data_IF_908626859263
#
_entry.id   IF_908626859263
#
_cell.length_a   1.000
_cell.length_b   1.000
_cell.length_c   1.000
_cell.angle_alpha   90.00
_cell.angle_beta   90.00
_cell.angle_gamma   90.00
#
_symmetry.space_group_name_H-M   'P 1'
#
loop_
_entity.id
_entity.type
_entity.pdbx_description
1 polymer ?
#
# COMPACT_ATOMS: atom_id res chain seq x y z
N UNK A 1 0.49 12.97 7.18
CA UNK A 1 -0.28 12.50 8.30
C UNK A 1 0.87 12.66 9.27
N UNK A 2 -0.02 13.01 10.38
CA UNK A 2 0.75 12.41 11.77
C UNK A 2 0.75 11.19 11.91
N UNK A 3 1.61 10.75 11.53
CA UNK A 3 1.93 8.84 11.87
C UNK A 3 1.84 8.73 13.35
N UNK A 4 1.06 7.53 13.61
CA UNK A 4 1.27 7.27 15.23
C UNK A 4 2.92 6.51 15.03
N UNK A 5 2.87 7.67 16.43
CA UNK A 5 4.70 8.00 16.75
C UNK A 5 4.45 6.06 17.17
N UNK A 6 3.98 5.56 17.60
CA UNK A 6 4.21 3.85 17.71
C UNK A 6 3.01 3.10 16.90
N UNK A 7 3.69 1.59 16.64
CA UNK A 7 2.99 0.63 15.92
C UNK A 7 1.80 0.04 17.12
N UNK A 8 1.09 -0.74 17.04
CA UNK A 8 -0.22 -1.05 17.85
C UNK A 8 0.89 -2.57 17.95
N UNK A 9 0.47 -3.33 18.84
CA UNK A 9 0.64 -4.91 18.94
C UNK A 9 0.27 -5.28 18.10
N UNK A 10 0.31 -6.47 17.63
CA UNK A 10 -0.19 -7.40 16.34
C UNK A 10 -0.11 -6.89 15.09
N UNK A 11 0.10 -5.70 14.80
CA UNK A 11 -0.16 -5.21 13.36
C UNK A 11 1.29 -5.49 12.47
N UNK A 12 0.96 -5.73 11.07
CA UNK A 12 2.01 -6.11 10.47
C UNK A 12 2.55 -4.79 9.77
N UNK A 13 3.87 -4.44 10.15
CA UNK A 13 4.69 -3.19 9.45
C UNK A 13 5.72 -3.73 8.40
N UNK A 14 6.12 -2.94 7.57
CA UNK A 14 7.25 -3.25 6.69
C UNK A 14 8.19 -2.64 7.09
N UNK A 15 9.21 -3.04 6.52
CA UNK A 15 11.01 -1.99 7.13
C UNK A 15 11.91 -2.69 6.09
N UNK A 16 12.62 -1.81 6.45
CA UNK A 16 14.37 -1.87 5.82
C UNK A 16 15.31 -2.37 6.94
N UNK A 17 16.14 -3.53 6.71
CA UNK A 17 17.12 -4.43 7.96
C UNK A 17 18.06 -3.21 7.46
N UNK A 18 18.36 -2.26 8.80
CA UNK A 18 19.24 -1.35 9.27
C UNK A 18 20.58 -1.84 9.62
N UNK A 19 20.42 -3.00 10.86
CA UNK A 19 21.85 -3.28 11.30
C UNK A 19 21.56 -4.88 11.32
N UNK A 20 22.62 -5.82 11.15
CA UNK A 20 22.85 -6.84 11.80
C UNK A 20 23.67 -7.25 12.81
N UNK A 21 22.95 -7.57 14.23
CA UNK A 21 24.13 -7.64 15.14
C UNK A 21 24.16 -9.43 15.87
N UNK A 22 24.15 -10.12 16.28
CA UNK A 22 24.54 -11.27 16.79
C UNK A 22 23.26 -11.94 17.43
N UNK A 23 22.58 -11.05 18.08
CA UNK A 23 21.71 -11.35 19.02
C UNK A 23 19.98 -10.64 18.56
N UNK A 24 20.09 -10.26 17.04
CA UNK A 24 19.31 -9.85 15.99
C UNK A 24 19.29 -8.95 14.88
N UNK A 25 18.05 -8.08 14.61
CA UNK A 25 18.51 -7.61 13.52
C UNK A 25 17.49 -6.23 13.76
N UNK A 26 17.95 -5.11 13.72
CA UNK A 26 17.79 -3.69 13.65
C UNK A 26 16.87 -3.55 12.33
N UNK A 27 15.79 -3.12 12.37
CA UNK A 27 14.36 -2.80 11.01
C UNK A 27 14.21 -1.27 11.30
N UNK A 28 14.44 -0.12 10.29
CA UNK A 28 13.46 0.64 10.22
C UNK A 28 12.52 0.65 9.74
N UNK A 29 11.54 0.70 10.31
CA UNK A 29 10.14 0.87 10.02
C UNK A 29 9.92 1.86 9.33
N UNK A 30 8.56 1.56 8.25
CA UNK A 30 7.85 2.66 7.30
C UNK A 30 6.82 3.18 7.61
N UNK A 31 6.98 4.35 7.91
CA UNK A 31 6.01 5.46 8.75
C UNK A 31 6.13 5.54 10.05
N UNK A 32 7.35 5.07 10.71
CA UNK A 32 7.72 5.32 12.33
C UNK A 32 8.74 5.78 12.08
N UNK A 33 9.01 6.78 13.38
CA UNK A 33 10.08 7.23 13.81
C UNK A 33 11.29 6.15 14.09
N UNK A 34 10.62 5.14 14.71
CA UNK A 34 11.54 4.61 15.86
C UNK A 34 12.16 2.84 14.70
N UNK A 35 13.09 2.40 15.60
CA UNK A 35 13.65 1.39 15.23
C UNK A 35 12.50 0.08 15.85
N UNK A 36 12.75 -1.21 14.82
CA UNK A 36 12.04 -2.33 15.45
C UNK A 36 13.35 -3.07 15.63
N UNK A 37 13.16 -4.12 16.75
CA UNK A 37 14.43 -5.02 16.77
C UNK A 37 13.55 -6.62 16.83
N UNK A 38 14.09 -7.38 15.92
CA UNK A 38 13.75 -8.42 15.60
C UNK A 38 14.51 -9.55 16.41
N UNK A 39 14.39 -10.40 17.84
CA UNK A 39 15.71 -10.92 18.17
C UNK A 39 16.07 -12.15 17.32
N UNK A 40 16.98 -12.64 17.41
CA UNK A 40 17.47 -13.97 17.07
C UNK A 40 16.48 -15.26 17.36
N UNK A 41 15.71 -15.36 17.96
CA UNK A 41 14.86 -16.70 17.90
C UNK A 41 13.21 -15.99 17.00
N UNK A 42 13.47 -14.88 16.66
CA UNK A 42 12.05 -14.23 16.05
C UNK A 42 12.29 -13.89 14.72
N UNK A 43 13.75 -14.28 14.07
CA UNK A 43 14.41 -14.33 12.63
C UNK A 43 13.37 -15.63 12.00
N UNK A 44 13.50 -16.43 12.28
CA UNK A 44 12.97 -17.93 11.90
C UNK A 44 12.57 -18.75 12.80
N UNK A 45 11.80 -19.49 12.13
CA UNK A 45 11.75 -20.95 12.64
C UNK A 45 12.50 -22.03 13.09
N UNK A 46 13.26 -22.69 14.30
CA UNK A 46 14.20 -23.52 14.62
C UNK A 46 15.34 -22.65 14.66
N UNK A 47 16.81 -23.45 15.11
CA UNK A 47 17.94 -23.33 15.45
C UNK A 47 18.80 -22.54 14.55
N UNK A 48 19.13 -21.29 14.54
CA UNK A 48 19.64 -20.15 13.90
C UNK A 48 21.21 -20.28 13.85
N UNK A 49 22.25 -20.82 13.39
CA UNK A 49 23.74 -20.53 13.23
C UNK A 49 24.12 -18.97 13.19
N UNK A 50 23.77 -18.59 12.35
CA UNK A 50 24.09 -16.84 11.82
C UNK A 50 22.73 -16.67 11.17
N UNK A 51 22.30 -14.83 11.66
CA UNK A 51 21.14 -14.26 11.44
C UNK A 51 21.63 -13.75 10.08
N UNK A 52 22.58 -13.47 9.41
CA UNK A 52 22.88 -13.12 8.23
C UNK A 52 22.90 -14.48 6.97
N UNK A 53 22.35 -15.46 7.40
CA UNK A 53 22.20 -16.36 6.28
C UNK A 53 20.28 -16.68 5.90
N UNK A 54 19.78 -15.49 7.09
CA UNK A 54 18.50 -15.14 6.64
C UNK A 54 17.74 -13.90 6.56
N UNK A 55 18.79 -12.67 6.41
CA UNK A 55 18.77 -11.25 6.30
C UNK A 55 19.81 -10.69 5.57
N UNK A 56 19.99 -9.78 5.01
CA UNK A 56 20.53 -8.69 4.24
C UNK A 56 20.55 -6.87 5.05
N UNK A 57 21.46 -6.54 5.58
CA UNK A 57 21.25 -5.34 5.35
C UNK A 57 20.49 -4.44 4.11
N UNK A 58 19.35 -3.49 3.87
CA UNK A 58 19.39 -2.68 2.70
C UNK A 58 18.18 -3.56 2.30
N UNK A 59 17.87 -5.09 2.86
CA UNK A 59 16.29 -5.58 2.76
C UNK A 59 15.05 -5.16 3.22
N UNK A 60 14.34 -5.32 2.74
CA UNK A 60 12.77 -4.71 2.47
C UNK A 60 12.09 -6.07 3.54
N UNK A 61 12.02 -5.73 4.66
CA UNK A 61 10.97 -7.02 5.14
C UNK A 61 9.62 -7.24 5.44
N UNK A 62 8.98 -7.44 5.95
CA UNK A 62 7.40 -7.36 6.76
C UNK A 62 7.93 -8.17 7.84
N UNK A 63 7.17 -7.31 8.89
CA UNK A 63 7.59 -8.19 10.65
C UNK A 63 5.97 -7.79 11.12
N UNK A 64 6.02 -8.97 12.35
CA UNK A 64 4.92 -8.39 12.76
C UNK A 64 5.08 -8.18 14.41
N UNK A 65 4.77 -6.81 14.90
CA UNK A 65 4.95 -6.23 16.15
C UNK A 65 4.37 -6.77 17.18
N UNK A 66 5.42 -7.58 18.09
CA UNK A 66 4.96 -8.64 19.44
C UNK A 66 4.20 -7.29 20.43
N UNK A 67 5.40 -6.50 20.82
CA UNK A 67 5.21 -5.29 22.12
C UNK A 67 6.07 -3.96 21.72
N UNK A 68 5.95 -3.27 22.58
CA UNK A 68 5.99 -1.74 22.10
C UNK A 68 6.39 -1.20 23.67
N UNK A 69 7.44 -0.83 24.19
CA UNK A 69 7.83 0.00 25.25
C UNK A 69 8.16 1.03 24.51
N UNK A 70 7.32 2.27 24.97
CA UNK A 70 7.26 3.59 24.79
C UNK A 70 8.92 4.38 25.54
N UNK A 71 8.89 3.80 26.96
CA UNK A 71 9.58 4.18 27.79
C UNK A 71 11.17 3.71 27.12
N UNK A 72 11.28 2.35 26.69
CA UNK A 72 12.49 2.41 26.33
C UNK A 72 12.66 2.34 25.47
N UNK A 73 11.78 3.23 24.64
CA UNK A 73 12.15 3.80 22.56
C UNK A 73 12.31 2.14 21.84
N UNK A 74 11.87 1.22 21.96
CA UNK A 74 12.01 -0.06 21.60
C UNK A 74 10.45 -0.48 21.38
N UNK A 75 10.57 -1.25 20.21
CA UNK A 75 9.37 -2.36 19.50
C UNK A 75 10.31 -3.58 19.09
N UNK A 76 10.21 -4.49 19.64
CA UNK A 76 9.85 -5.66 19.54
C UNK A 76 9.24 -6.50 18.17
N UNK A 77 10.15 -6.96 17.02
CA UNK A 77 9.15 -7.68 16.11
C UNK A 77 9.42 -8.73 15.73
N UNK A 78 8.99 -9.72 15.40
CA UNK A 78 8.86 -11.08 14.48
C UNK A 78 9.30 -10.95 13.09
N UNK A 79 9.58 -11.79 12.45
CA UNK A 79 10.10 -12.12 10.90
C UNK A 79 9.02 -13.67 10.99
N UNK A 80 9.42 -14.63 11.93
CA UNK A 80 8.65 -15.73 12.05
C UNK A 80 7.10 -16.07 12.41
N UNK A 81 6.93 -15.02 12.50
CA UNK A 81 5.17 -15.34 12.76
C UNK A 81 4.20 -14.29 11.49
N UNK A 82 4.89 -13.68 10.50
CA UNK A 82 4.36 -13.34 9.21
C UNK A 82 4.22 -14.48 8.31
N UNK A 83 3.38 -15.17 7.77
CA UNK A 83 3.58 -16.16 7.05
C UNK A 83 3.78 -15.78 5.57
N UNK A 84 3.71 -16.55 4.39
CA UNK A 84 4.12 -15.73 2.87
C UNK A 84 2.96 -15.20 2.10
N UNK A 85 1.95 -15.45 2.89
CA UNK A 85 0.68 -14.82 2.31
C UNK A 85 0.30 -13.11 2.64
N UNK A 86 0.32 -13.44 4.22
CA UNK A 86 0.63 -11.72 4.97
C UNK A 86 1.62 -11.12 3.92
N UNK A 87 2.66 -11.52 4.06
CA UNK A 87 4.12 -11.21 3.61
C UNK A 87 4.11 -10.09 2.45
N UNK A 88 3.41 -11.07 1.34
CA UNK A 88 2.85 -10.58 -0.30
C UNK A 88 1.82 -9.77 -0.04
N UNK A 89 0.73 -10.03 0.61
CA UNK A 89 -0.09 -8.87 0.88
C UNK A 89 0.50 -7.78 1.58
N UNK A 90 1.08 -7.53 2.58
CA UNK A 90 1.36 -6.46 3.20
C UNK A 90 2.66 -5.36 2.43
N UNK A 91 3.27 -6.43 1.49
CA UNK A 91 4.59 -5.66 0.53
C UNK A 91 3.43 -4.81 -0.84
N UNK A 92 2.38 -6.23 -1.40
CA UNK A 92 1.70 -5.17 -1.94
C UNK A 92 0.91 -3.99 -1.90
N UNK A 93 0.42 -4.17 -1.00
CA UNK A 93 -0.40 -3.15 0.01
C UNK A 93 0.15 -1.31 0.01
N UNK A 94 1.69 -2.02 0.44
CA UNK A 94 2.97 -0.73 1.00
C UNK A 94 3.30 -0.46 -0.57
N UNK A 95 3.54 -1.36 -1.66
CA UNK A 95 3.92 -0.73 -2.97
C UNK A 95 2.32 0.21 -3.50
N UNK A 96 1.55 -0.22 -2.99
CA UNK A 96 -0.14 0.47 -4.08
C UNK A 96 0.20 1.70 -3.10
N UNK A 97 0.54 1.84 -1.54
CA UNK A 97 0.49 3.52 -0.96
C UNK A 97 1.07 3.72 -1.49
N UNK A 98 2.00 3.61 -1.91
CA UNK A 98 3.96 4.10 -2.46
C UNK A 98 3.42 5.40 -3.94
N UNK A 99 2.70 4.19 -4.67
CA UNK A 99 2.11 4.97 -5.84
C UNK A 99 1.18 5.85 -5.69
N UNK A 100 -0.41 5.96 -5.03
CA UNK A 100 -0.43 6.61 -4.66
C UNK A 100 -0.67 7.87 -4.23
N UNK A 101 0.88 7.63 -2.63
CA UNK A 101 1.58 9.19 -2.78
C UNK A 101 2.26 9.87 -3.52
N UNK A 102 2.77 9.38 -4.45
CA UNK A 102 3.32 9.89 -6.00
C UNK A 102 2.42 10.45 -7.04
N UNK A 103 0.74 9.14 -7.34
CA UNK A 103 0.17 10.20 -8.05
C UNK A 103 -0.19 11.71 -7.05
N UNK A 104 -1.00 11.54 -6.11
CA UNK A 104 -1.14 12.52 -4.75
C UNK A 104 0.06 13.87 -5.05
N UNK A 105 0.96 13.21 -4.98
CA UNK A 105 2.14 14.38 -5.23
C UNK A 105 2.38 15.27 -6.50
N UNK A 106 1.71 13.93 -7.56
CA UNK A 106 1.87 14.67 -9.31
C UNK A 106 0.38 15.52 -9.36
N UNK A 107 -0.64 15.43 -8.58
CA UNK A 107 -1.80 15.88 -8.80
C UNK A 107 -2.00 17.20 -8.63
N UNK A 108 -1.30 17.16 -7.49
CA UNK A 108 -1.29 18.69 -6.16
C UNK A 108 0.18 19.30 -5.62
N UNK A 109 1.21 18.67 -5.95
CA UNK A 109 2.31 19.31 -5.63
C UNK A 109 2.60 18.67 -3.78
N UNK A 110 3.75 19.19 -3.67
CA UNK A 110 4.11 19.14 -2.37
C UNK A 110 3.48 19.59 -1.29
N UNK A 111 2.64 20.96 -1.17
CA UNK A 111 2.33 21.56 -0.19
C UNK A 111 0.59 22.59 -0.19
N UNK A 112 -0.71 21.66 -1.15
CA UNK A 112 -1.53 22.77 -1.01
C UNK A 112 -2.65 21.46 -1.32
N UNK A 113 -3.58 21.49 -0.30
CA UNK A 113 -4.73 20.71 -0.27
C UNK A 113 -4.55 19.26 -0.26
N UNK A 114 -3.50 18.84 0.59
CA UNK A 114 -3.56 17.37 -0.08
C UNK A 114 -4.11 16.67 1.04
N UNK A 115 -4.30 17.12 2.23
CA UNK A 115 -4.42 16.44 3.64
C UNK A 115 -6.27 16.40 3.35
N UNK A 116 -7.25 17.63 3.01
CA UNK A 116 -8.54 16.96 2.33
C UNK A 116 -8.99 16.68 1.74
N UNK A 117 -8.18 16.15 0.39
CA UNK A 117 -8.45 15.77 -0.18
C UNK A 117 -8.48 13.72 -0.22
N UNK A 118 -7.26 13.86 0.68
CA UNK A 118 -6.44 12.41 0.88
C UNK A 118 -7.77 12.41 2.15
N UNK A 119 -8.27 12.80 3.25
CA UNK A 119 -9.60 12.67 4.02
C UNK A 119 -10.58 12.07 3.17
N UNK A 120 -11.33 13.24 2.06
CA UNK A 120 -12.63 13.15 1.55
C UNK A 120 -12.29 11.93 0.81
N UNK A 121 -11.26 11.04 -0.69
CA UNK A 121 -10.89 9.78 -1.14
C UNK A 121 -11.12 8.84 0.09
N UNK A 122 -10.35 8.64 1.10
CA UNK A 122 -10.24 7.77 2.24
C UNK A 122 -11.49 7.44 2.91
N UNK A 123 -12.35 8.48 3.01
CA UNK A 123 -13.85 8.59 3.69
C UNK A 123 -14.69 7.89 2.49
N UNK A 124 -14.82 7.70 1.18
CA UNK A 124 -15.45 6.99 0.32
C UNK A 124 -14.68 5.64 -0.20
N UNK A 125 -13.48 5.56 -0.25
CA UNK A 125 -12.50 4.61 -0.37
C UNK A 125 -11.96 3.78 0.83
N UNK A 126 -11.83 2.51 0.61
CA UNK A 126 -10.73 1.79 1.31
C UNK A 126 -9.16 1.60 1.51
N UNK A 127 -8.90 2.71 0.33
CA UNK A 127 -7.50 3.31 -0.39
C UNK A 127 -7.12 3.67 -1.00
N UNK A 128 -6.64 5.46 -0.94
CA UNK A 128 -5.95 6.49 -1.98
C UNK A 128 -5.52 5.44 -3.36
N UNK A 129 -5.22 4.55 -3.47
CA UNK A 129 -4.52 3.44 -4.63
C UNK A 129 -5.91 3.06 -5.16
N UNK A 130 -7.06 2.84 -4.52
CA UNK A 130 -8.40 2.30 -4.88
C UNK A 130 -9.08 3.35 -5.70
N UNK A 131 -8.96 4.55 -4.97
CA UNK A 131 -9.55 5.67 -5.33
C UNK A 131 -9.07 6.36 -6.63
N UNK A 132 -7.84 6.21 -7.01
CA UNK A 132 -7.38 6.49 -8.39
C UNK A 132 -7.48 5.14 -9.49
N UNK A 133 -7.28 4.25 -8.83
CA UNK A 133 -7.73 2.92 -10.06
C UNK A 133 -9.27 3.53 -10.13
N UNK A 134 -10.14 3.43 -9.72
CA UNK A 134 -11.77 3.71 -9.79
C UNK A 134 -11.79 5.04 -10.69
N UNK A 135 -11.23 6.46 -10.31
CA UNK A 135 -11.19 7.67 -11.35
C UNK A 135 -10.33 7.63 -12.47
N UNK A 136 -9.58 6.61 -12.91
CA UNK A 136 -8.72 5.86 -14.30
C UNK A 136 -10.35 5.24 -15.01
N UNK A 137 -10.53 4.60 -14.06
CA UNK A 137 -11.61 3.64 -14.68
C UNK A 137 -13.15 4.91 -15.39
N UNK A 138 -13.75 4.77 -14.48
CA UNK A 138 -14.72 5.67 -14.48
C UNK A 138 -14.95 7.18 -14.11
N UNK A 139 -14.04 7.59 -14.17
CA UNK A 139 -13.41 9.38 -14.52
C UNK A 139 -14.01 9.97 -13.54
N UNK A 140 -14.71 11.36 -13.63
CA UNK A 140 -15.70 11.88 -12.70
C UNK A 140 -16.93 11.03 -11.80
N UNK A 141 -17.12 10.17 -12.65
CA UNK A 141 -18.44 9.53 -12.21
C UNK A 141 -18.02 8.85 -10.72
N UNK A 142 -16.55 8.20 -10.81
CA UNK A 142 -15.66 7.67 -9.61
C UNK A 142 -15.99 8.62 -8.58
N UNK A 143 -15.95 10.35 -8.31
CA UNK A 143 -15.91 11.08 -7.59
C UNK A 143 -17.19 11.78 -7.40
N UNK A 144 -17.89 11.29 -8.00
CA UNK A 144 -19.45 12.27 -7.72
C UNK A 144 -20.06 12.41 -6.17
N UNK A 145 -19.48 11.12 -5.55
CA UNK A 145 -19.75 11.10 -3.99
C UNK A 145 -18.62 11.62 -2.97
N UNK A 146 -17.79 11.71 -3.14
CA UNK A 146 -16.72 12.30 -2.79
C UNK A 146 -16.68 13.76 -2.76
N UNK A 147 -16.34 14.40 -1.51
CA UNK A 147 -16.48 15.78 -1.13
C UNK A 147 -15.09 16.58 -1.37
N UNK A 148 -15.13 16.43 -2.70
CA UNK A 148 -13.97 17.62 -3.70
C UNK A 148 -14.82 18.63 -4.42
N UNK A 149 -13.67 19.80 -4.82
CA UNK A 149 -14.38 20.32 -5.60
C UNK A 149 -14.08 19.90 -7.58
N UNK A 150 -14.70 20.50 -8.26
CA UNK A 150 -14.10 20.26 -9.60
C UNK A 150 -12.72 20.12 -9.84
N UNK A 151 -12.18 21.13 -9.07
CA UNK A 151 -10.31 21.31 -9.81
C UNK A 151 -9.85 20.36 -8.77
N UNK A 152 -9.71 20.12 -8.03
CA UNK A 152 -9.25 18.47 -6.86
C UNK A 152 -9.94 17.40 -7.71
N UNK A 153 -11.08 17.49 -8.00
CA UNK A 153 -11.52 15.68 -8.73
C UNK A 153 -11.04 15.63 -10.18
N UNK A 154 -10.87 17.04 -10.87
CA UNK A 154 -10.40 16.91 -12.29
C UNK A 154 -9.05 16.58 -12.25
N UNK A 155 -8.11 17.01 -11.09
CA UNK A 155 -6.89 16.82 -10.91
C UNK A 155 -6.31 15.10 -10.78
N UNK A 156 -7.62 14.75 -9.69
CA UNK A 156 -7.62 13.06 -9.50
C UNK A 156 -7.39 12.17 -10.57
N UNK A 157 -8.91 12.71 -12.00
CA UNK A 157 -8.99 12.03 -12.33
C UNK A 157 -7.85 11.86 -13.73
N UNK A 158 -7.42 13.35 -13.88
CA UNK A 158 -6.13 13.76 -14.86
C UNK A 158 -4.68 12.73 -14.44
N UNK A 159 -4.63 12.53 -13.11
CA UNK A 159 -2.74 12.08 -13.24
C UNK A 159 -3.57 10.62 -12.90
N UNK A 160 -4.81 10.31 -12.63
CA UNK A 160 -5.39 8.64 -12.45
C UNK A 160 -5.31 8.09 -14.19
N UNK A 161 -5.62 8.92 -15.23
CA UNK A 161 -6.12 7.99 -16.59
C UNK A 161 -4.00 8.36 -17.24
N UNK A 162 -3.46 9.35 -16.91
CA UNK A 162 -2.02 8.94 -16.90
C UNK A 162 -0.85 8.50 -16.42
N UNK A 163 -1.49 7.69 -15.19
CA UNK A 163 -0.32 7.02 -14.58
C UNK A 163 -1.12 5.70 -13.93
N UNK A 164 -2.43 5.34 -13.74
CA UNK A 164 -2.55 4.14 -13.34
C UNK A 164 -2.52 3.11 -14.82
N UNK A 165 -2.31 1.87 -14.74
CA UNK A 165 -2.43 0.89 -15.77
C UNK A 165 -3.57 0.37 -15.40
N UNK A 166 -4.59 0.57 -16.17
CA UNK A 166 -5.91 -0.32 -16.01
C UNK A 166 -5.94 -1.32 -17.18
N UNK A 167 -5.89 -2.59 -16.55
CA UNK A 167 -6.06 -4.23 -17.20
C UNK A 167 -7.34 -3.75 -18.21
N UNK A 168 -7.12 -3.51 -19.49
CA UNK A 168 -7.96 -3.67 -20.71
C UNK A 168 -8.23 -5.11 -20.81
N UNK A 169 -9.67 -5.76 -20.21
CA UNK A 169 -9.87 -7.20 -20.75
C UNK A 169 -10.70 -6.67 -22.37
N UNK A 170 -9.59 -7.19 -23.07
CA UNK A 170 -10.87 -7.13 -24.66
C UNK A 170 -12.08 -8.57 -24.29
N UNK A 171 -13.64 -8.02 -24.46
CA UNK A 171 -14.31 -8.15 -24.28
C UNK A 171 -15.10 -8.89 -26.09
N UNK A 172 -14.56 -9.44 -26.66
CA UNK A 172 -14.98 -9.77 -27.90
C UNK A 172 -16.56 -10.15 -28.01
N UNK A 173 -17.52 -9.24 -28.03
CA UNK A 173 -18.94 -9.72 -28.01
C UNK A 173 -19.17 -10.38 -29.52
N UNK A 174 -20.17 -11.10 -29.90
CA UNK A 174 -20.15 -11.45 -31.25
C UNK A 174 -21.54 -11.02 -31.28
N UNK A 175 -22.08 -10.00 -31.91
CA UNK A 175 -23.71 -9.41 -32.23
C UNK A 175 -24.08 -10.63 -33.74
N UNK A 176 -24.73 -11.43 -33.52
CA UNK A 176 -25.55 -12.02 -33.75
C UNK A 176 -26.90 -11.24 -34.89
N UNK A 177 -26.73 -10.07 -36.18
CA UNK A 177 -27.71 -9.78 -36.83
C UNK A 177 -28.69 -10.83 -37.62
N UNK A 178 -29.44 -10.62 -36.94
CA UNK A 178 -30.57 -11.65 -37.98
C UNK A 178 -31.49 -10.53 -38.43
N UNK A 179 -31.42 -10.84 -39.84
CA UNK A 179 -31.96 -9.44 -40.75
C UNK A 179 -33.27 -10.32 -41.09
N UNK A 180 -34.64 -10.17 -40.65
CA UNK A 180 -35.75 -11.01 -41.28
C UNK A 180 -35.39 -10.63 -42.72
N UNK A 181 -35.08 -11.71 -43.70
CA UNK A 181 -35.75 -11.31 -44.99
C UNK A 181 -37.35 -11.34 -45.30
N UNK A 182 -37.18 -10.25 -45.95
CA UNK A 182 -38.89 -10.21 -46.88
C UNK A 182 -38.79 -11.21 -47.81
N UNK A 183 -39.63 -12.10 -47.27
CA UNK A 183 -40.16 -12.85 -48.82
C UNK A 183 -40.99 -11.99 -50.12
N UNK A 184 -40.68 -11.79 -50.96
CA UNK A 184 -40.88 -11.08 -52.06
C UNK A 184 -41.56 -12.18 -52.79
N UNK A 185 -42.80 -11.92 -53.33
CA UNK A 185 -43.56 -12.81 -54.52
C UNK A 185 -43.29 -12.16 -55.31
#
# INVERSE_FOLDING_TARGET
>A
MAGNEWPEPGELVVGTVDEIADFGVFVDMEGYEHRGLVHISEVASGWIKNVRDHVSVGRTVVAKVLEVDESAQQVDLSLKDVNEHQRKQTIQEWKNQQKADKWMELAFGEDHGRDDVVESLTAEYDSLYEAFEEAAIHGMEALDDVDLDDEAAQAVVQTARENVSVPYVNVTGYVDIRSPGSDGV
#
